data_IF_168866804561
#
_entry.id   IF_168866804561
#
_cell.length_a   1.000
_cell.length_b   1.000
_cell.length_c   1.000
_cell.angle_alpha   90.00
_cell.angle_beta   90.00
_cell.angle_gamma   90.00
#
_symmetry.space_group_name_H-M   'P 1'
#
loop_
_entity.id
_entity.type
_entity.pdbx_description
1 polymer ?
#
# COMPACT_ATOMS: atom_id res chain seq x y z
N UNK A 1 -5.87 29.46 -2.12
CA UNK A 1 -4.46 28.52 -2.04
C UNK A 1 -4.86 27.27 -2.60
N UNK A 2 -4.37 26.73 -3.46
CA UNK A 2 -4.83 25.65 -4.32
C UNK A 2 -4.01 24.34 -3.56
N UNK A 3 -4.47 23.50 -2.17
CA UNK A 3 -3.81 22.28 -2.00
C UNK A 3 -2.87 21.83 -3.31
N UNK A 4 -1.48 21.53 -3.52
CA UNK A 4 -1.17 20.51 -4.20
C UNK A 4 -1.41 18.90 -3.91
N UNK A 5 -1.74 18.37 -5.35
CA UNK A 5 -2.37 16.75 -4.70
C UNK A 5 -0.78 16.21 -4.27
N UNK A 6 -1.13 15.17 -3.33
CA UNK A 6 -0.02 14.17 -3.05
C UNK A 6 0.36 15.10 -1.97
N UNK A 7 -0.10 16.15 -0.95
CA UNK A 7 0.03 16.80 0.16
C UNK A 7 -0.45 15.94 0.87
N UNK A 8 0.13 15.16 2.20
CA UNK A 8 -0.37 14.20 2.93
C UNK A 8 -1.41 14.76 3.43
N UNK A 9 -2.82 13.77 3.37
CA UNK A 9 -3.36 14.64 4.55
C UNK A 9 -3.33 14.48 5.69
N UNK A 10 -3.61 16.37 6.11
CA UNK A 10 -3.13 16.47 7.43
C UNK A 10 -3.89 15.79 8.57
N UNK A 11 -2.78 14.45 8.99
CA UNK A 11 -3.83 13.22 9.62
C UNK A 11 -3.77 13.95 11.21
N UNK A 12 -5.04 14.87 11.25
CA UNK A 12 -5.53 15.31 12.29
C UNK A 12 -5.47 13.87 12.97
N UNK A 13 -6.31 13.94 14.90
CA UNK A 13 -6.42 13.40 15.53
C UNK A 13 -7.81 12.69 14.89
N UNK A 14 -8.68 12.83 13.95
CA UNK A 14 -9.57 12.77 13.64
C UNK A 14 -9.31 11.17 12.62
N UNK A 15 -10.27 10.32 12.69
CA UNK A 15 -10.38 8.82 12.12
C UNK A 15 -10.68 9.05 10.51
N UNK A 16 -10.10 7.82 9.51
CA UNK A 16 -10.53 7.78 8.44
C UNK A 16 -12.03 7.85 7.99
N UNK A 17 -12.61 7.31 8.76
CA UNK A 17 -14.43 7.60 8.63
C UNK A 17 -14.63 9.45 8.57
N UNK A 18 -14.61 9.93 9.59
CA UNK A 18 -14.73 11.33 9.61
C UNK A 18 -14.02 12.25 8.90
N UNK A 19 -12.61 11.48 7.95
CA UNK A 19 -12.42 12.18 6.75
C UNK A 19 -12.94 11.99 6.22
N UNK A 20 -13.10 10.98 5.26
CA UNK A 20 -13.97 10.23 4.31
C UNK A 20 -15.65 10.34 3.93
N UNK A 21 -16.26 11.17 4.87
CA UNK A 21 -17.51 11.36 4.81
C UNK A 21 -18.31 11.53 3.44
N UNK A 22 -19.67 11.63 3.55
CA UNK A 22 -19.95 11.42 1.60
C UNK A 22 -19.59 12.69 0.66
N UNK A 23 -19.24 14.15 1.43
CA UNK A 23 -18.97 14.99 0.28
C UNK A 23 -17.90 14.62 -0.03
N UNK A 24 -16.77 14.22 0.84
CA UNK A 24 -15.04 14.47 0.45
C UNK A 24 -15.03 12.75 0.11
N UNK A 25 -15.45 11.75 0.01
CA UNK A 25 -15.30 10.74 -1.15
C UNK A 25 -16.16 10.56 -2.34
N UNK A 26 -16.99 11.34 -2.07
CA UNK A 26 -17.40 11.50 -4.01
C UNK A 26 -16.81 12.29 -4.64
N UNK A 27 -15.93 13.39 -3.90
CA UNK A 27 -14.79 14.38 -4.69
C UNK A 27 -13.66 13.25 -5.44
N UNK A 28 -13.21 12.26 -4.50
CA UNK A 28 -11.71 11.33 -5.00
C UNK A 28 -12.88 10.64 -6.26
N UNK A 29 -13.59 10.06 -6.57
CA UNK A 29 -14.70 9.51 -7.85
C UNK A 29 -15.03 10.26 -9.02
N UNK A 30 -15.36 11.84 -8.52
CA UNK A 30 -15.85 12.79 -9.26
C UNK A 30 -15.20 13.66 -10.53
N UNK A 31 -13.28 13.38 -9.89
CA UNK A 31 -12.57 14.83 -10.06
C UNK A 31 -11.90 13.75 -11.08
N UNK A 32 -11.63 14.09 -12.44
CA UNK A 32 -10.73 13.14 -13.74
C UNK A 32 -9.05 13.90 -13.19
N UNK A 33 -9.34 14.99 -12.77
CA UNK A 33 -7.04 14.44 -12.11
C UNK A 33 -7.01 13.84 -11.30
N UNK A 34 -7.91 13.21 -10.02
CA UNK A 34 -7.53 12.34 -9.17
C UNK A 34 -7.94 10.70 -9.88
N UNK A 35 -8.56 10.67 -10.25
CA UNK A 35 -8.91 9.47 -11.17
C UNK A 35 -7.59 9.38 -11.54
N UNK A 36 -6.89 10.39 -12.57
CA UNK A 36 -5.74 10.15 -13.23
C UNK A 36 -4.54 9.62 -12.25
N UNK A 37 -4.50 10.42 -10.93
CA UNK A 37 -3.45 10.04 -10.33
C UNK A 37 -3.45 8.25 -9.53
N UNK A 38 -4.75 8.66 -8.92
CA UNK A 38 -5.24 6.65 -8.28
C UNK A 38 -4.77 6.11 -9.63
N UNK A 39 -5.29 6.18 -10.43
CA UNK A 39 -4.26 5.67 -11.95
C UNK A 39 -3.40 5.08 -11.94
N UNK A 40 -2.19 6.01 -11.91
CA UNK A 40 -0.86 5.71 -12.02
C UNK A 40 -0.43 5.27 -10.70
N UNK A 41 -0.86 5.60 -9.62
CA UNK A 41 0.01 5.21 -8.52
C UNK A 41 -0.59 3.20 -8.23
N UNK A 42 -1.70 3.15 -8.93
CA UNK A 42 -2.32 1.59 -9.22
C UNK A 42 -1.32 0.98 -10.23
N UNK A 43 -1.56 1.53 -11.34
CA UNK A 43 -0.34 1.03 -12.23
C UNK A 43 0.92 0.84 -11.98
N UNK A 44 1.51 2.08 -11.26
CA UNK A 44 2.75 1.40 -10.69
C UNK A 44 3.04 0.32 -9.34
N UNK A 45 1.86 0.14 -8.83
CA UNK A 45 2.08 -0.94 -7.59
C UNK A 45 1.76 -2.25 -8.37
N UNK A 46 1.14 -1.97 -9.55
CA UNK A 46 1.12 -3.81 -10.34
C UNK A 46 2.18 -3.65 -10.98
N UNK A 47 3.02 -2.80 -11.59
CA UNK A 47 4.33 -2.94 -11.89
C UNK A 47 5.19 -3.81 -10.52
N UNK A 48 5.09 -2.97 -10.04
CA UNK A 48 6.43 -3.30 -8.29
C UNK A 48 5.77 -4.94 -8.00
N UNK A 49 4.58 -5.02 -7.98
CA UNK A 49 3.93 -6.36 -7.78
C UNK A 49 4.35 -7.23 -8.82
N UNK A 50 4.99 -7.30 -10.16
CA UNK A 50 5.05 -8.16 -11.33
C UNK A 50 6.31 -8.31 -11.36
N UNK A 51 7.23 -7.14 -11.31
CA UNK A 51 8.48 -6.95 -11.53
C UNK A 51 9.24 -6.35 -10.46
N UNK A 52 9.02 -6.11 -9.33
CA UNK A 52 9.63 -5.45 -8.13
C UNK A 52 9.97 -6.36 -7.51
N UNK A 53 11.41 -6.89 -7.30
CA UNK A 53 11.82 -7.44 -5.94
C UNK A 53 13.05 -8.57 -6.15
N UNK A 54 14.05 -8.35 -5.88
CA UNK A 54 15.15 -9.49 -5.63
C UNK A 54 15.29 -10.53 -6.68
N UNK A 55 15.56 -9.81 -7.62
CA UNK A 55 17.03 -10.72 -8.90
C UNK A 55 15.73 -11.53 -9.82
N UNK A 56 16.24 -10.81 -10.98
CA UNK A 56 16.43 -11.45 -12.21
C UNK A 56 14.83 -11.65 -13.10
N UNK A 57 14.47 -11.30 -13.87
CA UNK A 57 13.21 -11.49 -14.66
C UNK A 57 13.04 -10.50 -15.65
N UNK A 58 12.04 -11.08 -17.01
CA UNK A 58 12.16 -10.22 -18.23
C UNK A 58 11.50 -8.64 -17.86
N UNK A 59 11.48 -7.77 -18.20
CA UNK A 59 10.63 -6.26 -18.65
C UNK A 59 9.69 -7.20 -19.75
N UNK A 60 8.66 -7.19 -18.83
CA UNK A 60 7.51 -7.21 -19.93
C UNK A 60 6.36 -6.36 -19.43
N UNK A 61 6.68 -5.26 -20.84
CA UNK A 61 5.36 -4.57 -20.79
C UNK A 61 4.24 -5.14 -21.77
N UNK A 62 3.48 -5.61 -20.86
CA UNK A 62 1.76 -5.33 -20.89
C UNK A 62 0.83 -5.49 -19.77
N UNK A 63 0.59 -4.96 -18.82
CA UNK A 63 -0.77 -5.22 -18.08
C UNK A 63 -0.93 -3.70 -17.57
N UNK A 64 -1.71 -3.13 -18.23
CA UNK A 64 -2.88 -2.29 -18.07
C UNK A 64 -3.33 -1.56 -19.62
N UNK A 65 -4.47 -2.52 -19.83
CA UNK A 65 -5.50 -2.82 -20.50
C UNK A 65 -6.35 -2.00 -19.66
N UNK A 66 -7.24 -1.30 -19.67
CA UNK A 66 -8.14 -0.58 -19.15
C UNK A 66 -9.30 -1.13 -19.16
N UNK A 67 -9.79 -2.11 -18.06
CA UNK A 67 -10.75 -2.97 -17.47
C UNK A 67 -12.29 -2.12 -17.38
N UNK A 68 -13.15 -2.28 -18.87
CA UNK A 68 -13.91 -2.04 -18.64
C UNK A 68 -14.92 -2.47 -17.65
N UNK A 69 -15.49 -1.68 -16.68
CA UNK A 69 -16.35 -2.30 -15.71
C UNK A 69 -15.41 -2.37 -14.45
N UNK A 70 -15.49 -2.07 -13.82
CA UNK A 70 -15.02 -2.69 -12.20
C UNK A 70 -15.67 -4.23 -11.72
N UNK A 71 -14.73 -5.03 -12.47
CA UNK A 71 -15.18 -6.39 -11.84
C UNK A 71 -14.37 -6.88 -10.53
N UNK A 72 -15.11 -6.65 -9.50
CA UNK A 72 -14.88 -7.09 -8.27
C UNK A 72 -15.72 -7.43 -7.10
N UNK A 73 -15.86 -8.17 -5.85
CA UNK A 73 -16.43 -8.01 -4.90
C UNK A 73 -16.02 -6.66 -3.76
N UNK A 74 -16.89 -6.10 -3.27
CA UNK A 74 -17.04 -5.32 -2.12
C UNK A 74 -17.10 -5.42 -0.72
N UNK A 75 -16.34 -5.72 0.29
CA UNK A 75 -16.82 -5.96 1.68
C UNK A 75 -16.12 -4.75 2.36
N UNK A 76 -17.25 -4.25 3.16
CA UNK A 76 -17.07 -3.36 4.15
C UNK A 76 -15.93 -4.36 5.13
N UNK A 77 -14.77 -3.72 5.24
CA UNK A 77 -13.70 -4.22 6.42
C UNK A 77 -12.88 -2.96 6.87
N UNK A 78 -12.79 -3.74 8.51
CA UNK A 78 -11.73 -2.53 8.90
C UNK A 78 -10.38 -3.32 8.86
N UNK A 79 -9.41 -3.09 8.10
CA UNK A 79 -8.14 -3.20 7.52
C UNK A 79 -7.08 -3.30 9.10
N UNK A 80 -7.81 -2.49 10.05
CA UNK A 80 -7.26 -2.58 11.82
C UNK A 80 -7.40 -4.09 12.03
N UNK A 81 -8.12 -4.32 11.98
CA UNK A 81 -8.45 -5.84 12.52
C UNK A 81 -7.60 -6.75 11.83
N UNK A 82 -7.90 -8.11 12.11
CA UNK A 82 -7.52 -9.27 11.53
C UNK A 82 -8.40 -9.58 9.75
N UNK A 83 -7.68 -9.56 9.14
CA UNK A 83 -8.09 -9.98 7.56
C UNK A 83 -8.85 -11.26 7.55
N UNK A 84 -10.68 -11.08 7.14
CA UNK A 84 -11.78 -12.06 7.26
C UNK A 84 -11.35 -12.71 5.74
N UNK A 85 -9.80 -13.15 5.53
CA UNK A 85 -9.65 -14.08 4.77
C UNK A 85 -9.06 -15.78 5.16
N UNK A 86 -9.34 -16.76 3.80
CA UNK A 86 -8.76 -18.32 3.86
C UNK A 86 -7.05 -17.96 3.80
N UNK A 87 -6.69 -18.35 5.24
CA UNK A 87 -4.89 -18.68 4.89
C UNK A 87 -4.74 -19.21 3.30
N UNK A 88 -3.80 -18.56 2.89
CA UNK A 88 -2.91 -18.88 1.20
C UNK A 88 -4.38 -18.92 0.54
N UNK A 89 -4.82 -17.73 0.06
CA UNK A 89 -5.94 -17.56 -0.64
C UNK A 89 -5.70 -16.26 -1.36
N UNK A 90 -4.63 -15.39 -1.25
CA UNK A 90 -4.71 -13.98 -2.22
C UNK A 90 -2.92 -14.93 -3.17
N UNK A 91 -3.16 -14.58 -4.27
CA UNK A 91 -1.97 -14.56 -5.18
C UNK A 91 -0.96 -13.27 -5.28
N UNK A 92 -1.71 -12.05 -4.41
CA UNK A 92 -0.97 -11.13 -4.34
C UNK A 92 -1.95 -9.85 -3.23
N UNK A 93 -1.64 -8.87 -3.27
CA UNK A 93 -2.57 -7.76 -2.39
C UNK A 93 -2.37 -6.45 -3.05
N UNK A 94 -3.11 -5.26 -3.55
CA UNK A 94 -2.51 -4.14 -3.51
C UNK A 94 -3.46 -3.48 -2.78
N UNK A 95 -2.90 -2.38 -1.65
CA UNK A 95 -3.17 -0.99 -1.68
C UNK A 95 -3.03 0.26 -1.72
N UNK A 96 -3.53 1.17 -2.49
CA UNK A 96 -3.17 2.66 -2.44
C UNK A 96 -4.10 3.40 -1.76
N UNK A 97 -3.32 4.64 -1.42
CA UNK A 97 -3.58 5.53 -0.49
C UNK A 97 -4.66 5.39 0.65
N UNK A 98 -4.45 4.14 2.02
CA UNK A 98 -5.56 3.46 2.42
C UNK A 98 -5.04 3.59 3.99
N UNK A 99 -3.36 3.13 3.91
CA UNK A 99 -3.08 2.61 5.52
C UNK A 99 -2.43 3.43 5.86
N UNK A 100 -2.18 4.67 5.51
CA UNK A 100 -1.76 5.57 6.53
C UNK A 100 -2.35 6.15 7.60
N UNK A 101 -3.74 5.44 7.69
CA UNK A 101 -4.44 5.63 8.70
C UNK A 101 -3.99 4.87 10.23
N UNK A 102 -3.49 3.58 9.82
CA UNK A 102 -2.71 2.86 11.13
C UNK A 102 -1.76 3.23 11.31
N UNK A 103 -1.00 4.86 11.17
CA UNK A 103 -0.18 5.03 11.69
C UNK A 103 -0.40 6.39 12.47
N UNK A 104 -2.07 6.58 12.86
CA UNK A 104 -2.69 7.63 13.55
C UNK A 104 -2.78 7.56 14.87
N UNK A 105 -3.43 6.30 15.59
CA UNK A 105 -4.06 6.15 16.99
C UNK A 105 -2.73 5.34 17.91
N UNK A 106 -3.37 5.84 19.04
CA UNK A 106 -2.23 5.45 19.93
C UNK A 106 -1.62 3.62 19.70
N UNK A 107 -2.60 2.94 19.45
CA UNK A 107 -2.10 1.90 19.01
C UNK A 107 -1.29 1.31 18.07
N UNK A 108 -0.84 2.38 16.83
CA UNK A 108 -0.38 2.33 15.75
C UNK A 108 0.44 1.00 15.01
N UNK A 109 1.30 0.35 16.83
CA UNK A 109 2.01 -0.75 16.75
C UNK A 109 0.93 -2.30 16.68
N UNK A 110 0.27 -2.15 17.47
CA UNK A 110 -0.84 -3.43 17.53
C UNK A 110 -1.04 -3.40 16.05
N UNK A 111 -2.10 -2.33 15.64
CA UNK A 111 -2.86 -2.36 14.21
C UNK A 111 -2.39 -3.12 13.15
N UNK A 112 -0.68 -1.64 12.97
CA UNK A 112 0.02 -1.71 11.59
C UNK A 112 0.34 -3.48 12.11
N UNK A 113 1.02 -4.21 13.11
CA UNK A 113 0.72 -5.65 13.18
C UNK A 113 -0.01 -6.31 12.58
N UNK A 114 -1.07 -6.06 13.29
CA UNK A 114 -2.33 -6.90 12.63
C UNK A 114 -2.60 -6.94 11.32
N UNK A 115 -2.31 -6.26 10.15
CA UNK A 115 -2.60 -5.99 8.90
C UNK A 115 -1.61 -6.87 8.82
N UNK A 116 -0.17 -6.83 8.68
CA UNK A 116 0.84 -7.53 8.39
C UNK A 116 0.79 -9.21 8.37
N UNK A 117 0.47 -9.62 10.15
CA UNK A 117 0.20 -11.14 10.00
C UNK A 117 -1.01 -11.38 9.44
N UNK A 118 -2.07 -10.67 8.91
CA UNK A 118 -3.79 -10.80 8.39
C UNK A 118 -2.87 -11.02 7.12
N UNK A 119 -2.29 -10.15 6.27
CA UNK A 119 -1.31 -10.17 5.38
C UNK A 119 -0.35 -11.85 4.21
N UNK A 120 0.40 -11.87 5.72
CA UNK A 120 1.39 -13.10 5.90
C UNK A 120 0.34 -14.45 6.23
N UNK A 121 -0.68 -14.49 6.82
CA UNK A 121 -1.50 -15.70 6.53
C UNK A 121 -2.84 -15.72 5.23
N UNK A 122 -2.87 -14.44 4.77
CA UNK A 122 -3.71 -14.70 3.43
C UNK A 122 -3.09 -14.96 2.47
N UNK A 123 -1.87 -14.56 2.11
CA UNK A 123 -0.86 -14.35 0.97
C UNK A 123 -0.46 -16.55 0.77
N UNK A 124 -0.38 -16.57 -0.39
CA UNK A 124 0.44 -17.02 -0.73
C UNK A 124 1.66 -17.50 -1.05
N UNK A 125 2.19 -18.79 -0.82
CA UNK A 125 4.08 -18.39 -0.63
C UNK A 125 4.32 -18.21 -1.82
N UNK A 126 5.49 -16.83 -1.48
CA UNK A 126 5.89 -16.36 -2.91
C UNK A 126 5.01 -14.94 -3.25
N UNK A 127 3.67 -15.11 -2.83
CA UNK A 127 3.31 -13.81 -3.34
C UNK A 127 3.50 -12.59 -2.19
N UNK A 128 3.05 -11.98 -3.24
CA UNK A 128 3.69 -10.12 -2.96
C UNK A 128 2.58 -9.36 -2.70
N UNK A 129 2.61 -8.33 -1.94
CA UNK A 129 1.80 -7.20 -1.42
C UNK A 129 2.35 -5.69 -1.58
N UNK A 130 1.45 -4.87 -2.27
CA UNK A 130 2.15 -3.45 -2.98
C UNK A 130 1.40 -2.86 -1.94
N UNK A 131 1.47 -1.74 -1.41
CA UNK A 131 1.09 -0.72 -0.40
C UNK A 131 1.81 0.61 -0.54
N UNK A 132 0.70 1.43 -1.09
CA UNK A 132 1.36 2.70 -1.54
C UNK A 132 0.50 3.49 -0.74
N UNK A 133 1.78 4.21 0.10
CA UNK A 133 1.04 5.12 1.50
C UNK A 133 1.74 6.37 1.79
N UNK A 134 1.04 7.24 2.54
CA UNK A 134 1.42 8.74 2.58
C UNK A 134 2.15 8.66 4.11
N UNK A 135 3.55 8.32 4.16
CA UNK A 135 4.35 8.45 5.50
C UNK A 135 4.23 10.30 5.67
N UNK A 136 4.07 10.33 6.98
CA UNK A 136 4.39 11.72 7.86
C UNK A 136 5.73 11.83 8.23
N UNK A 137 6.80 10.81 8.45
CA UNK A 137 8.10 10.68 8.91
C UNK A 137 8.73 9.47 8.86
N UNK A 138 10.05 9.61 8.93
CA UNK A 138 10.69 8.21 9.36
C UNK A 138 10.32 7.47 10.48
N UNK A 139 9.49 7.33 11.45
CA UNK A 139 8.86 7.13 12.23
C UNK A 139 7.93 5.94 12.10
N UNK A 140 7.48 6.32 10.84
CA UNK A 140 5.85 5.64 10.10
C UNK A 140 6.39 4.62 9.47
N UNK A 141 7.73 5.19 8.21
CA UNK A 141 8.46 4.30 8.12
C UNK A 141 8.73 2.67 8.54
N UNK A 142 9.90 3.42 9.46
CA UNK A 142 10.41 2.43 10.80
C UNK A 142 9.07 1.03 11.16
N UNK A 143 8.14 2.00 11.49
CA UNK A 143 6.98 0.98 12.53
C UNK A 143 6.56 -0.37 10.97
N UNK A 144 6.19 0.67 9.73
CA UNK A 144 5.94 -0.40 8.89
C UNK A 144 7.04 -1.49 8.05
N UNK A 145 8.34 -0.91 8.21
CA UNK A 145 9.24 -1.92 8.33
C UNK A 145 9.08 -2.84 9.48
N UNK A 146 9.21 -2.45 10.30
CA UNK A 146 9.27 -3.38 11.27
C UNK A 146 7.76 -4.31 11.73
N UNK A 147 6.74 -3.92 11.33
CA UNK A 147 5.86 -4.63 11.47
C UNK A 147 5.65 -5.79 10.22
N UNK A 148 6.21 -5.71 9.00
CA UNK A 148 6.37 -6.79 8.25
C UNK A 148 7.23 -7.55 8.46
N UNK A 149 8.30 -7.21 9.15
CA UNK A 149 9.94 -8.24 9.37
C UNK A 149 8.94 -9.53 10.65
N UNK A 150 8.07 -8.58 11.34
CA UNK A 150 7.30 -9.17 12.56
C UNK A 150 6.59 -10.37 12.46
N UNK A 151 6.16 -10.21 11.34
CA UNK A 151 5.38 -10.84 10.47
C UNK A 151 6.07 -12.14 9.24
N UNK A 152 7.11 -11.83 9.56
CA UNK A 152 7.87 -13.00 8.69
C UNK A 152 7.58 -12.65 7.09
N UNK A 153 7.53 -11.86 6.88
CA UNK A 153 7.36 -10.92 5.28
C UNK A 153 8.69 -10.80 5.32
N UNK A 154 9.43 -10.22 4.18
CA UNK A 154 10.55 -9.81 3.28
C UNK A 154 9.81 -8.77 3.05
N UNK A 155 10.61 -7.18 3.32
CA UNK A 155 10.29 -5.66 3.14
C UNK A 155 10.99 -4.87 2.46
N UNK A 156 10.60 -4.58 1.13
CA UNK A 156 11.38 -3.32 0.92
C UNK A 156 10.63 -2.07 1.15
N UNK A 157 11.13 -0.55 0.64
CA UNK A 157 10.10 -0.10 0.19
C UNK A 157 10.60 1.26 -0.88
N UNK A 158 10.46 1.89 -1.69
CA UNK A 158 10.83 3.07 -2.63
C UNK A 158 10.08 4.24 -2.52
N UNK A 159 10.38 5.52 -2.61
CA UNK A 159 10.11 6.67 -2.36
C UNK A 159 9.95 7.07 -3.59
N UNK A 160 8.67 7.16 -4.46
CA UNK A 160 8.67 8.03 -5.59
C UNK A 160 8.32 9.51 -5.59
N UNK A 161 8.70 10.09 -6.66
CA UNK A 161 8.30 11.34 -6.61
C UNK A 161 7.35 11.80 -8.20
N UNK A 162 6.58 11.98 -7.84
CA UNK A 162 5.79 12.13 -9.08
C UNK A 162 6.21 13.82 -9.59
N UNK A 163 6.48 13.92 -10.97
CA UNK A 163 6.85 15.43 -11.27
C UNK A 163 6.02 16.47 -11.17
N UNK A 164 4.44 16.10 -10.92
CA UNK A 164 3.49 16.94 -10.80
C UNK A 164 3.39 17.95 -9.03
N UNK A 165 4.10 16.72 -8.21
CA UNK A 165 3.96 17.33 -6.63
C UNK A 165 5.11 17.16 -6.07
N UNK A 166 5.84 17.58 -4.74
CA UNK A 166 6.70 17.85 -4.01
C UNK A 166 6.27 16.33 -3.18
N UNK A 167 5.38 15.94 -2.75
CA UNK A 167 4.60 14.79 -2.05
C UNK A 167 5.33 13.43 -2.18
N UNK A 168 6.39 12.83 -1.37
CA UNK A 168 6.83 11.66 -1.09
C UNK A 168 5.37 11.01 -1.10
N UNK A 169 5.33 9.34 -2.39
CA UNK A 169 4.76 8.54 -2.33
C UNK A 169 5.60 7.26 -2.34
N UNK A 170 4.95 6.45 -0.79
CA UNK A 170 5.88 5.58 -0.66
C UNK A 170 5.23 4.54 -1.13
N UNK A 171 5.74 3.54 -1.60
CA UNK A 171 5.24 2.11 -1.82
C UNK A 171 6.29 0.90 -1.21
N UNK A 172 5.40 -0.08 -0.40
CA UNK A 172 6.11 -0.97 0.29
C UNK A 172 5.72 -1.96 -0.70
N UNK A 173 6.88 -2.88 -0.80
CA UNK A 173 6.76 -4.04 -1.10
C UNK A 173 7.07 -5.25 -0.46
N UNK A 174 6.43 -6.26 0.21
CA UNK A 174 5.95 -7.08 0.51
C UNK A 174 6.30 -8.61 0.16
N UNK A 175 6.99 -9.52 0.53
CA UNK A 175 6.84 -10.64 0.05
C UNK A 175 6.85 -11.98 0.85
N UNK A 176 6.04 -12.95 1.16
CA UNK A 176 5.92 -14.39 2.01
C UNK A 176 6.51 -14.77 1.44
N UNK A 177 7.92 -14.64 2.32
CA UNK A 177 8.93 -15.76 2.07
C UNK A 177 8.35 -17.22 2.04
N UNK A 178 9.29 -18.57 1.27
CA UNK A 178 8.86 -20.06 1.29
C UNK A 178 9.20 -20.62 2.54
N UNK A 179 10.40 -20.17 3.13
CA UNK A 179 11.07 -20.42 4.51
C UNK A 179 11.20 -19.35 5.01
N UNK A 180 10.25 -19.09 6.23
CA UNK A 180 10.32 -18.68 7.68
C UNK A 180 10.88 -17.95 8.05
N UNK A 181 11.59 -16.90 7.50
CA UNK A 181 12.84 -15.61 7.47
C UNK A 181 12.37 -14.74 6.79
N UNK A 182 12.04 -13.84 7.65
CA UNK A 182 11.50 -12.27 6.87
C UNK A 182 13.25 -11.26 7.21
N UNK A 183 13.49 -10.43 5.67
CA UNK A 183 15.08 -10.16 6.17
C UNK A 183 14.28 -8.50 5.45
N UNK A 184 14.63 -7.62 5.88
CA UNK A 184 14.57 -6.60 4.86
C UNK A 184 15.42 -5.81 4.76
N UNK A 185 15.30 -5.37 3.49
CA UNK A 185 16.29 -4.32 3.19
C UNK A 185 15.88 -2.89 2.46
N UNK A 186 16.19 -1.85 2.61
CA UNK A 186 16.13 -0.85 1.83
C UNK A 186 16.62 -0.53 0.55
N UNK A 187 15.93 -0.56 -0.20
CA UNK A 187 16.34 -0.08 -1.71
C UNK A 187 16.77 1.21 -2.08
N UNK A 188 18.16 1.19 -2.04
CA UNK A 188 19.18 2.35 -2.30
C UNK A 188 18.87 2.34 -3.88
N UNK A 189 18.07 3.63 -4.38
CA UNK A 189 18.44 3.85 -5.59
C UNK A 189 18.05 2.97 -6.81
N UNK A 190 16.96 2.58 -6.88
CA UNK A 190 16.26 1.83 -7.94
C UNK A 190 16.06 3.39 -9.34
N UNK A 191 17.08 2.96 -10.26
CA UNK A 191 17.11 3.95 -11.39
C UNK A 191 15.77 3.61 -12.65
#
# INVERSE_FOLDING_TARGET
MKRAWGTPPELRDASAAEHYADKEAARYTNTGARIGIQQDMSRRAIDLMMHGGWGGGEETEEVARQLPGCRGRLTLVDVAQALPLRAASLDGAISISALQWLCVPVRAEDLTLGLFEGLARALKPRARAVLQVYMRGERDVDLFVWAALRARLRAAYMVDYSHASDAKKYYFVVEKSERGGGKAEAADDWK
#
